data_IF_062412038730
#
_entry.id   IF_062412038730
#
_cell.length_a   1.000
_cell.length_b   1.000
_cell.length_c   1.000
_cell.angle_alpha   90.00
_cell.angle_beta   90.00
_cell.angle_gamma   90.00
#
_symmetry.space_group_name_H-M   'P 1'
#
loop_
_entity.id
_entity.type
_entity.pdbx_description
1 polymer ?
#
# COMPACT_ATOMS: atom_id res chain seq x y z
N UNK A 1 -26.95 38.74 -36.76
CA UNK A 1 -25.44 39.31 -36.62
C UNK A 1 -25.47 37.67 -35.53
N UNK A 2 -24.67 36.84 -35.46
CA UNK A 2 -23.98 35.53 -34.95
C UNK A 2 -23.50 35.94 -33.51
N UNK A 3 -24.04 35.41 -32.04
CA UNK A 3 -22.69 35.59 -31.01
C UNK A 3 -22.39 34.23 -31.33
N UNK A 4 -21.10 33.61 -31.36
CA UNK A 4 -20.35 32.60 -31.78
C UNK A 4 -20.15 32.03 -30.10
N UNK A 5 -20.68 30.89 -29.27
CA UNK A 5 -20.80 31.23 -27.73
C UNK A 5 -19.51 29.78 -27.34
N UNK A 6 -18.36 30.26 -27.41
CA UNK A 6 -17.31 29.56 -26.54
C UNK A 6 -17.55 28.41 -25.63
N UNK A 7 -17.52 27.10 -26.18
CA UNK A 7 -17.56 26.08 -25.01
C UNK A 7 -16.05 26.15 -24.59
N UNK A 8 -15.84 27.07 -23.37
CA UNK A 8 -14.14 26.62 -22.24
C UNK A 8 -14.73 25.48 -21.69
N UNK A 9 -14.04 24.15 -21.83
CA UNK A 9 -14.04 23.14 -21.49
C UNK A 9 -13.16 23.05 -19.61
N UNK A 10 -14.33 23.39 -19.06
CA UNK A 10 -14.23 23.52 -17.21
C UNK A 10 -13.20 21.98 -16.88
N UNK A 11 -12.16 22.46 -16.34
CA UNK A 11 -11.07 21.05 -15.97
C UNK A 11 -11.99 20.73 -14.29
N UNK A 12 -11.55 19.17 -14.28
CA UNK A 12 -12.24 18.75 -13.11
C UNK A 12 -12.17 19.23 -11.65
N UNK A 13 -13.11 19.59 -11.21
CA UNK A 13 -13.22 20.11 -9.58
C UNK A 13 -12.87 19.54 -8.92
N UNK A 14 -12.06 20.83 -7.93
CA UNK A 14 -11.15 19.56 -7.02
C UNK A 14 -12.18 18.90 -5.99
N UNK A 15 -13.62 18.42 -5.72
CA UNK A 15 -14.40 17.68 -5.26
C UNK A 15 -14.33 16.34 -5.86
N UNK A 16 -14.72 16.32 -7.27
CA UNK A 16 -14.00 15.56 -8.15
C UNK A 16 -13.06 14.20 -8.06
N UNK A 17 -11.97 15.03 -7.92
CA UNK A 17 -10.90 14.66 -8.04
C UNK A 17 -10.41 13.62 -6.94
N UNK A 18 -11.17 13.89 -5.37
CA UNK A 18 -11.24 13.73 -4.14
C UNK A 18 -11.87 12.39 -4.28
N UNK A 19 -13.09 12.07 -4.90
CA UNK A 19 -14.21 10.91 -5.13
C UNK A 19 -13.51 10.16 -5.79
N UNK A 20 -12.80 10.20 -7.10
CA UNK A 20 -11.82 9.07 -7.85
C UNK A 20 -10.82 7.81 -6.91
N UNK A 21 -11.48 6.71 -7.41
CA UNK A 21 -10.78 5.82 -6.97
C UNK A 21 -9.17 5.89 -7.13
N UNK A 22 -8.17 5.54 -6.11
CA UNK A 22 -7.01 5.80 -5.74
C UNK A 22 -6.59 4.43 -6.73
N UNK A 23 -5.44 4.73 -7.57
CA UNK A 23 -4.15 3.82 -8.22
C UNK A 23 -3.48 3.75 -7.73
N UNK A 24 -3.43 2.62 -6.81
CA UNK A 24 -1.84 2.12 -6.58
C UNK A 24 -1.30 1.26 -7.28
N UNK A 25 -0.09 1.71 -7.56
CA UNK A 25 0.59 0.59 -8.57
C UNK A 25 1.73 0.54 -7.58
N UNK A 26 2.53 -0.33 -8.26
CA UNK A 26 4.03 -0.63 -7.52
C UNK A 26 4.31 0.62 -7.17
N UNK A 27 4.85 1.31 -8.26
CA UNK A 27 5.85 2.65 -7.82
C UNK A 27 5.31 3.40 -6.62
N UNK A 28 3.87 3.96 -7.21
CA UNK A 28 3.04 4.70 -6.01
C UNK A 28 3.39 4.00 -4.69
N UNK A 29 3.49 2.34 -4.50
CA UNK A 29 3.45 1.96 -3.01
C UNK A 29 4.70 1.78 -2.26
N UNK A 30 6.18 2.45 -3.39
CA UNK A 30 6.91 1.75 -2.97
C UNK A 30 7.72 3.29 -2.32
N UNK A 31 7.00 4.53 -3.24
CA UNK A 31 6.79 5.70 -2.74
C UNK A 31 6.23 6.15 -1.56
N UNK A 32 4.86 5.94 -1.21
CA UNK A 32 4.43 5.69 0.00
C UNK A 32 4.86 5.37 1.36
N UNK A 33 5.44 4.06 0.79
CA UNK A 33 6.26 3.66 1.75
C UNK A 33 7.61 3.97 2.26
N UNK A 34 8.40 4.59 1.71
CA UNK A 34 9.65 5.18 1.40
C UNK A 34 8.76 7.01 2.34
N UNK A 35 7.88 7.65 2.45
CA UNK A 35 8.03 8.42 3.01
C UNK A 35 7.23 8.08 4.79
N UNK A 36 6.61 7.19 4.32
CA UNK A 36 6.18 6.79 5.72
C UNK A 36 7.13 6.54 6.77
N UNK A 37 7.93 5.66 6.03
CA UNK A 37 9.04 5.45 7.04
C UNK A 37 9.93 6.64 7.37
N UNK A 38 10.16 7.76 6.57
CA UNK A 38 10.93 8.75 6.80
C UNK A 38 10.07 9.88 7.96
N UNK A 39 8.75 9.47 8.11
CA UNK A 39 7.69 9.81 9.14
C UNK A 39 8.00 9.56 10.36
N UNK A 40 8.43 7.87 10.39
CA UNK A 40 8.85 6.91 11.47
C UNK A 40 9.93 7.68 12.12
N UNK A 41 10.98 7.35 11.15
CA UNK A 41 12.37 8.09 11.82
C UNK A 41 12.12 9.49 12.61
N UNK A 42 11.07 10.96 11.61
CA UNK A 42 11.46 11.49 12.86
C UNK A 42 10.40 11.10 14.06
N UNK A 43 10.09 10.39 14.12
CA UNK A 43 9.03 10.27 15.56
C UNK A 43 7.72 10.71 15.23
N UNK A 44 7.62 10.70 14.28
CA UNK A 44 5.75 11.06 14.11
C UNK A 44 5.18 9.99 13.81
N UNK A 45 5.74 9.11 14.45
CA UNK A 45 4.57 7.82 14.92
C UNK A 45 5.06 7.39 16.06
N UNK A 46 4.71 8.01 17.01
CA UNK A 46 5.22 7.76 18.80
C UNK A 46 4.47 5.92 19.45
N UNK A 47 3.27 5.64 18.66
CA UNK A 47 2.98 4.78 18.89
C UNK A 47 1.95 3.65 18.02
N UNK A 48 1.52 3.06 17.91
CA UNK A 48 0.85 2.34 16.90
C UNK A 48 0.64 2.96 15.45
N UNK A 49 -0.06 4.40 15.67
CA UNK A 49 -0.26 5.00 14.34
C UNK A 49 0.76 6.03 13.83
N UNK A 50 0.65 6.84 12.74
CA UNK A 50 0.39 8.31 12.89
C UNK A 50 0.08 9.53 13.43
N UNK A 51 0.71 10.33 14.00
CA UNK A 51 0.22 11.33 14.54
C UNK A 51 -0.41 12.50 13.82
N UNK A 52 -1.15 13.47 14.28
CA UNK A 52 -1.07 14.78 13.20
C UNK A 52 -0.27 15.25 12.07
N UNK A 53 0.75 15.40 12.62
CA UNK A 53 2.10 16.31 11.86
C UNK A 53 2.18 14.75 10.61
N UNK A 54 2.29 13.59 11.14
CA UNK A 54 3.11 12.48 10.53
C UNK A 54 2.05 12.61 8.85
N UNK A 55 0.57 12.51 9.41
CA UNK A 55 -0.01 12.27 8.42
C UNK A 55 -0.77 13.61 7.21
N UNK A 56 -0.46 14.74 8.26
CA UNK A 56 -0.01 15.90 6.88
C UNK A 56 1.07 16.05 6.04
N UNK A 57 2.28 15.59 6.90
CA UNK A 57 3.60 15.50 6.64
C UNK A 57 3.55 14.34 4.99
N UNK A 58 3.02 13.25 5.24
CA UNK A 58 2.71 11.85 4.46
C UNK A 58 1.55 12.45 3.03
N UNK A 59 0.67 13.04 3.73
CA UNK A 59 -0.30 13.65 2.56
C UNK A 59 0.71 14.10 1.44
N UNK A 60 0.89 15.37 1.77
CA UNK A 60 1.63 16.82 1.11
C UNK A 60 2.78 16.44 0.78
N UNK A 61 3.70 15.50 0.67
CA UNK A 61 5.14 14.85 0.44
C UNK A 61 4.22 14.00 -0.58
N UNK A 62 3.76 13.40 -0.47
CA UNK A 62 3.58 12.15 -1.64
C UNK A 62 2.84 12.99 -2.92
N UNK A 63 1.63 13.90 -2.70
CA UNK A 63 0.73 14.28 -3.25
C UNK A 63 2.23 15.51 -4.43
N UNK A 64 3.08 16.13 -3.83
CA UNK A 64 3.59 16.95 -4.46
C UNK A 64 4.70 15.84 -5.01
N UNK A 65 4.75 15.26 -4.81
CA UNK A 65 6.72 14.13 -5.53
C UNK A 65 5.69 13.16 -6.73
N UNK A 66 4.34 13.25 -6.88
CA UNK A 66 3.45 12.45 -7.25
C UNK A 66 2.08 12.83 -8.13
N UNK A 67 1.93 14.08 -8.47
CA UNK A 67 1.19 15.05 -8.83
C UNK A 67 -0.09 14.46 -8.45
N UNK A 68 -0.46 13.16 -7.52
CA UNK A 68 -1.77 12.98 -7.40
C UNK A 68 -2.41 14.17 -6.39
N UNK A 69 -3.42 13.76 -5.92
CA UNK A 69 -4.73 14.38 -4.83
C UNK A 69 -5.16 13.62 -4.15
N UNK A 70 -4.66 12.90 -3.26
CA UNK A 70 -5.07 11.96 -2.50
C UNK A 70 -5.47 12.37 -1.18
N UNK A 71 -6.50 11.93 -0.55
CA UNK A 71 -6.83 12.38 0.42
C UNK A 71 -6.44 11.22 1.58
N UNK A 72 -6.30 11.90 2.71
CA UNK A 72 -6.47 11.13 3.77
C UNK A 72 -6.76 9.81 4.13
N UNK A 73 -8.39 9.47 4.04
CA UNK A 73 -8.65 8.42 3.76
C UNK A 73 -8.02 7.32 2.72
N UNK A 74 -7.78 7.78 1.65
CA UNK A 74 -7.04 7.09 0.84
C UNK A 74 -5.88 6.40 1.40
N UNK A 75 -4.78 7.59 1.80
CA UNK A 75 -3.81 7.16 2.83
C UNK A 75 -3.95 6.06 4.06
N UNK A 76 -4.66 6.55 5.07
CA UNK A 76 -4.66 5.61 6.40
C UNK A 76 -5.45 4.08 5.46
N UNK A 77 -6.48 4.50 4.81
CA UNK A 77 -7.14 3.09 4.15
C UNK A 77 -6.14 1.81 3.33
N UNK A 78 -4.99 2.61 2.76
CA UNK A 78 -3.32 1.91 2.12
C UNK A 78 -2.47 1.70 3.46
N UNK A 79 -2.48 2.68 4.52
CA UNK A 79 -1.73 1.82 5.59
C UNK A 79 -1.87 0.78 6.20
N UNK A 80 -3.12 0.63 6.59
CA UNK A 80 -3.79 -0.42 7.18
C UNK A 80 -4.44 -1.51 6.24
N UNK A 81 -3.87 -1.70 5.20
CA UNK A 81 -4.26 -2.55 4.54
C UNK A 81 -2.52 -3.24 4.24
N UNK A 82 -1.57 -2.26 4.76
CA UNK A 82 -0.34 -2.68 3.66
C UNK A 82 0.10 -3.36 5.21
N UNK A 83 -0.16 -3.13 6.35
CA UNK A 83 0.13 -3.67 7.77
C UNK A 83 -0.90 -5.66 7.89
N UNK A 84 -1.92 -5.05 7.53
CA UNK A 84 -2.70 -6.27 7.49
C UNK A 84 -2.26 -7.15 6.92
N UNK A 85 -1.75 -6.92 5.36
CA UNK A 85 -0.67 -7.91 4.46
C UNK A 85 0.77 -8.55 5.08
N UNK A 86 1.40 -7.21 6.17
CA UNK A 86 2.31 -7.89 6.74
C UNK A 86 2.23 -8.75 7.64
N UNK A 87 0.53 -8.20 8.32
CA UNK A 87 1.15 -9.08 9.65
C UNK A 87 0.31 -10.87 9.10
N UNK A 88 -0.22 -10.70 7.92
CA UNK A 88 -0.89 -12.47 7.68
C UNK A 88 0.46 -12.96 6.41
N UNK A 89 1.70 -11.98 6.28
CA UNK A 89 2.99 -12.91 5.82
C UNK A 89 3.43 -13.19 6.73
N UNK A 90 4.11 -12.44 7.98
CA UNK A 90 4.46 -13.11 9.05
C UNK A 90 4.12 -14.15 9.75
N UNK A 91 2.65 -14.23 9.85
CA UNK A 91 1.87 -15.46 10.12
C UNK A 91 2.29 -16.87 8.94
N UNK A 92 2.41 -16.32 7.82
CA UNK A 92 3.29 -17.34 6.80
C UNK A 92 4.42 -17.75 6.90
N UNK A 93 5.28 -17.02 7.07
CA UNK A 93 7.31 -16.89 6.77
C UNK A 93 7.24 -17.51 8.04
N UNK A 94 6.96 -16.58 9.70
CA UNK A 94 7.64 -16.42 10.45
C UNK A 94 7.81 -18.09 11.24
N UNK A 95 6.71 -19.11 11.36
CA UNK A 95 6.77 -20.23 12.03
C UNK A 95 7.48 -21.54 11.30
N UNK A 96 7.74 -21.56 9.95
CA UNK A 96 7.92 -22.35 9.29
C UNK A 96 9.47 -22.65 9.03
N UNK A 97 10.02 -23.42 9.35
CA UNK A 97 11.33 -24.19 9.11
C UNK A 97 11.49 -25.29 8.14
N UNK A 98 12.82 -25.36 7.60
CA UNK A 98 13.07 -25.97 6.54
C UNK A 98 12.42 -26.16 5.18
N UNK A 99 11.58 -25.36 4.80
CA UNK A 99 11.21 -24.47 3.58
C UNK A 99 11.73 -24.23 2.66
N UNK A 100 12.06 -24.17 1.40
CA UNK A 100 12.50 -23.99 0.61
C UNK A 100 11.99 -22.38 0.35
N UNK A 101 12.85 -21.37 -0.53
CA UNK A 101 12.39 -20.31 -0.98
C UNK A 101 12.80 -19.59 -2.28
N UNK A 102 11.43 -19.82 -2.95
CA UNK A 102 11.66 -18.85 -4.17
C UNK A 102 12.00 -17.24 -4.58
N UNK A 103 12.92 -17.13 -4.85
CA UNK A 103 13.84 -15.80 -5.27
C UNK A 103 13.07 -15.21 -6.24
N UNK A 104 12.29 -15.94 -7.28
CA UNK A 104 11.59 -15.15 -8.37
C UNK A 104 10.20 -14.74 -8.14
N UNK A 105 9.58 -15.34 -6.89
CA UNK A 105 8.09 -15.00 -6.61
C UNK A 105 8.08 -14.64 -5.20
N UNK A 106 9.60 -14.71 -4.99
CA UNK A 106 9.75 -14.23 -3.26
C UNK A 106 8.73 -14.54 -2.51
N UNK A 107 8.90 -15.74 -2.41
CA UNK A 107 7.72 -16.17 -1.47
C UNK A 107 8.14 -17.80 -1.26
N UNK A 108 7.78 -18.57 -0.32
CA UNK A 108 7.94 -19.79 0.39
C UNK A 108 7.58 -21.13 -0.88
N UNK A 109 8.55 -21.65 -1.18
CA UNK A 109 9.05 -22.75 -2.14
C UNK A 109 8.43 -24.07 -1.33
N UNK A 110 7.44 -24.70 -1.94
CA UNK A 110 6.59 -25.71 -0.95
C UNK A 110 5.93 -26.37 -1.63
N UNK A 111 5.80 -27.81 -1.85
CA UNK A 111 4.56 -28.38 -2.11
C UNK A 111 2.98 -28.10 -2.09
N UNK A 112 2.55 -28.45 -3.19
CA UNK A 112 1.03 -27.35 -3.28
C UNK A 112 -0.01 -28.54 -1.98
N UNK A 113 0.59 -30.08 -1.45
CA UNK A 113 0.20 -30.08 -0.05
C UNK A 113 -0.16 -29.53 0.86
N UNK A 114 1.65 -28.87 1.21
CA UNK A 114 1.92 -28.10 1.81
C UNK A 114 0.79 -26.46 2.22
N UNK A 115 0.72 -25.71 0.76
CA UNK A 115 -0.41 -25.21 0.73
C UNK A 115 -1.42 -25.19 0.94
N UNK A 116 -1.81 -26.03 0.45
CA UNK A 116 -3.57 -26.67 0.48
C UNK A 116 -3.44 -26.20 2.19
N UNK A 117 -2.64 -27.13 3.18
CA UNK A 117 -2.94 -27.34 4.64
C UNK A 117 -2.57 -26.12 5.16
N UNK A 118 -1.91 -25.08 5.00
CA UNK A 118 -1.69 -23.95 5.38
C UNK A 118 -3.15 -22.71 4.75
N UNK A 119 -3.36 -22.72 3.74
CA UNK A 119 -4.21 -22.07 3.59
C UNK A 119 -5.37 -22.41 3.63
N UNK A 120 -5.65 -23.75 4.97
CA UNK A 120 -6.90 -23.67 5.85
C UNK A 120 -6.68 -23.28 7.08
N UNK A 121 -5.12 -23.10 7.28
CA UNK A 121 -5.28 -22.38 8.99
C UNK A 121 -5.10 -20.99 8.64
N UNK A 122 -4.34 -20.40 7.39
CA UNK A 122 -4.50 -18.98 7.02
C UNK A 122 -5.23 -18.83 5.46
N UNK A 123 -6.74 -18.68 5.34
CA UNK A 123 -7.18 -18.32 3.83
C UNK A 123 -6.55 -17.43 2.99
N UNK A 124 -6.61 -16.23 3.90
CA UNK A 124 -6.05 -14.54 3.16
C UNK A 124 -4.31 -15.00 2.75
N UNK A 125 -3.30 -15.95 3.16
CA UNK A 125 -2.33 -16.08 2.34
C UNK A 125 -2.33 -16.47 1.00
N UNK A 126 -3.33 -16.89 0.47
CA UNK A 126 -3.37 -17.31 -0.60
C UNK A 126 -2.89 -16.52 -1.65
N UNK A 127 -3.18 -14.89 -1.62
CA UNK A 127 -2.76 -14.29 -2.61
C UNK A 127 -1.21 -14.05 -2.66
N UNK A 128 -0.08 -14.48 -1.20
CA UNK A 128 1.17 -14.82 -1.40
C UNK A 128 1.82 -15.89 -2.06
N UNK A 129 0.68 -17.34 -2.88
CA UNK A 129 1.10 -18.61 -3.44
C UNK A 129 2.32 -18.11 -4.62
N UNK A 130 1.75 -17.42 -5.27
CA UNK A 130 2.29 -16.71 -6.80
C UNK A 130 3.00 -15.24 -6.56
N UNK A 131 3.00 -14.69 -5.48
CA UNK A 131 3.75 -13.28 -5.92
C UNK A 131 3.52 -12.92 -4.05
N UNK A 132 5.21 -12.89 -3.46
CA UNK A 132 5.49 -12.64 -1.94
C UNK A 132 4.61 -11.33 -1.82
N UNK A 133 5.04 -10.91 -0.67
CA UNK A 133 4.93 -9.45 0.04
C UNK A 133 5.91 -8.71 -0.46
N UNK A 134 5.47 -7.86 -1.06
CA UNK A 134 6.13 -6.89 -1.36
C UNK A 134 7.05 -5.67 -0.91
N UNK A 135 7.81 -5.17 -0.82
CA UNK A 135 8.02 -4.74 0.39
C UNK A 135 8.02 -4.77 2.20
N UNK A 136 7.73 -5.87 2.12
CA UNK A 136 7.74 -6.81 3.75
C UNK A 136 8.57 -6.24 4.38
N UNK A 137 10.30 -6.04 4.42
CA UNK A 137 11.25 -5.44 4.86
C UNK A 137 11.24 -3.44 5.69
N UNK A 138 10.10 -3.29 4.64
CA UNK A 138 10.15 -1.76 5.01
C UNK A 138 8.73 -1.58 5.74
N UNK A 139 7.82 -2.55 6.00
CA UNK A 139 6.35 -2.43 7.13
C UNK A 139 6.47 -2.77 8.13
N UNK A 140 7.65 -3.49 8.62
CA UNK A 140 7.78 -4.05 9.87
C UNK A 140 8.38 -3.14 10.55
#
# INVERSE_FOLDING_TARGET
>A
MSKKSQHTLAGPSTQDEKKRKAIWNEKLIEEFIDICIGEVEAGNRPGTHFNRLGWANIIKKFNEKTGNQYDYKKFKNKWDNLKANWSIWMKLVGKETGLGWDPVRNTIDAPDAWWEKKLQEIPDAAKFRERGLQHANKIG
#
